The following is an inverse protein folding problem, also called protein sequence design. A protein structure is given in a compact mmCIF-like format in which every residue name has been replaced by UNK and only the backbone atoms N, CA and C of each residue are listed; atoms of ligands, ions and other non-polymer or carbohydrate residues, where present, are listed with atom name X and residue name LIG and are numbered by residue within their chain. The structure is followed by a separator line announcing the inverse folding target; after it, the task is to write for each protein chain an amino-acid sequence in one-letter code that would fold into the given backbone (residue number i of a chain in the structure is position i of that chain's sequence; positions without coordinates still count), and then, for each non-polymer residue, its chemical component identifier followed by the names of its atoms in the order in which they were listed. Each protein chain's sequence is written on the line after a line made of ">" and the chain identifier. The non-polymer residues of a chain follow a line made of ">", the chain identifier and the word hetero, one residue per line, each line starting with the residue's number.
data_IF_292287924137
#
_entry.id   IF_292287924137
#
_cell.length_a   1.000
_cell.length_b   1.000
_cell.length_c   1.000
_cell.angle_alpha   90.00
_cell.angle_beta   90.00
_cell.angle_gamma   90.00
#
_symmetry.space_group_name_H-M   'P 1'
#
loop_
_entity.id
_entity.type
_entity.pdbx_description
1 polymer ?
#
# COMPACT_ATOMS: atom_id res chain seq x y z
N UNK A 1 -4.87 1.81 -9.92
CA UNK A 1 -4.35 1.40 -8.75
C UNK A 1 -2.62 1.84 -9.07
N UNK A 2 -1.66 1.96 -8.24
CA UNK A 2 -1.04 2.06 -7.87
C UNK A 2 -0.19 1.73 -6.65
N UNK A 3 0.97 0.54 -6.61
CA UNK A 3 1.39 0.28 -5.44
C UNK A 3 2.39 1.15 -5.47
N UNK A 4 2.67 1.35 -3.93
CA UNK A 4 4.26 2.14 -3.68
C UNK A 4 4.34 1.82 -2.29
N UNK A 5 6.06 2.23 -2.08
CA UNK A 5 6.75 2.57 -0.84
C UNK A 5 6.95 3.87 -0.25
N UNK A 6 6.83 3.57 0.88
CA UNK A 6 6.95 5.50 1.04
C UNK A 6 7.73 5.24 2.80
N UNK A 7 8.26 6.37 3.52
CA UNK A 7 8.73 6.44 4.77
C UNK A 7 10.89 6.81 4.56
N UNK A 8 10.80 6.28 5.55
CA UNK A 8 12.46 6.62 5.36
C UNK A 8 13.44 5.76 4.74
N UNK A 9 14.62 5.71 4.24
CA UNK A 9 15.16 4.81 4.01
C UNK A 9 15.33 3.76 4.71
N UNK A 10 15.63 2.62 5.02
CA UNK A 10 15.80 1.26 5.71
C UNK A 10 13.78 1.16 6.60
N UNK A 11 13.39 1.98 6.52
CA UNK A 11 11.48 1.97 7.19
C UNK A 11 10.44 1.98 6.39
N UNK A 12 10.92 1.53 4.72
CA UNK A 12 9.92 1.94 3.91
C UNK A 12 8.51 1.16 4.44
N UNK A 13 7.59 1.57 4.29
CA UNK A 13 6.31 1.02 4.42
C UNK A 13 5.18 0.89 2.69
N UNK A 14 4.51 -0.21 2.81
CA UNK A 14 4.06 -0.18 1.84
C UNK A 14 2.85 0.46 1.82
N UNK A 15 2.46 0.85 0.37
CA UNK A 15 1.04 1.55 0.30
C UNK A 15 0.65 1.40 -0.61
N UNK A 16 -0.72 1.77 -1.09
CA UNK A 16 -1.45 2.06 -2.46
C UNK A 16 -2.08 3.37 -2.79
N UNK A 17 -1.90 3.74 -4.26
CA UNK A 17 -2.72 5.31 -4.64
C UNK A 17 -3.88 4.90 -5.81
N UNK A 18 -5.14 4.91 -5.30
CA UNK A 18 -6.56 4.73 -5.81
C UNK A 18 -6.84 6.11 -5.89
N UNK A 19 -7.04 6.28 -7.11
CA UNK A 19 -7.72 7.80 -7.49
C UNK A 19 -7.39 9.38 -6.62
N UNK A 20 -6.18 9.07 -7.03
CA UNK A 20 -4.80 10.20 -6.30
C UNK A 20 -5.07 10.05 -4.65
N UNK A 21 -6.03 9.49 -4.21
CA UNK A 21 -5.34 9.06 -2.72
C UNK A 21 -4.95 8.08 -2.56
N UNK A 22 -3.97 7.88 -1.22
CA UNK A 22 -2.84 7.61 -0.85
C UNK A 22 -3.42 6.71 0.11
N UNK A 23 -3.68 5.49 0.56
CA UNK A 23 -3.74 4.35 1.72
C UNK A 23 -2.65 3.96 2.30
N UNK A 24 -2.27 3.77 3.23
CA UNK A 24 -1.02 2.97 4.14
C UNK A 24 -1.58 1.46 4.07
N UNK A 25 -0.98 0.57 4.00
CA UNK A 25 -0.70 -0.51 3.46
C UNK A 25 -0.07 -1.28 4.73
N UNK A 26 0.95 -0.45 5.06
CA UNK A 26 1.81 -1.35 6.25
C UNK A 26 1.19 -2.01 7.38
N UNK A 27 0.66 -1.76 7.62
CA UNK A 27 -0.43 -2.50 8.89
C UNK A 27 -1.12 -3.45 8.11
N UNK A 28 -0.94 -4.07 6.43
CA UNK A 28 -1.67 -4.90 5.90
C UNK A 28 -0.62 -5.96 5.85
N UNK A 29 -0.99 -6.92 6.61
CA UNK A 29 -0.20 -8.04 6.91
C UNK A 29 -0.66 -9.47 5.49
N UNK A 30 -1.49 -9.31 4.98
CA UNK A 30 -1.82 -10.49 4.02
C UNK A 30 -1.49 -10.55 2.51
N UNK A 31 -1.46 -10.63 1.81
CA UNK A 31 -1.51 -10.52 0.34
C UNK A 31 -2.09 -9.86 -0.35
N UNK A 32 -1.86 -8.48 -1.94
CA UNK A 32 -2.50 -7.86 -2.08
C UNK A 32 -3.04 -8.61 -3.46
N UNK A 33 -4.16 -9.12 -2.86
CA UNK A 33 -5.27 -10.45 -3.96
C UNK A 33 -6.50 -9.80 -4.06
N UNK A 34 -7.44 -10.66 -4.96
CA UNK A 34 -8.44 -10.22 -5.68
C UNK A 34 -9.47 -9.48 -4.43
N UNK A 35 -9.20 -9.89 -2.84
CA UNK A 35 -10.32 -9.83 -2.09
C UNK A 35 -9.43 -8.19 -1.36
N UNK A 36 -8.19 -7.83 -1.41
CA UNK A 36 -8.12 -6.50 -0.66
C UNK A 36 -8.41 -5.24 -1.66
N UNK A 37 -9.11 -5.77 -3.27
CA UNK A 37 -9.91 -4.71 -3.98
C UNK A 37 -11.01 -4.55 -3.83
N UNK A 38 -12.01 -5.73 -3.03
CA UNK A 38 -13.27 -5.86 -2.58
C UNK A 38 -13.99 -4.77 -2.19
#
# INVERSE_FOLDING_TARGET
>A
MKLIRWGSADQEKTGVIVNDVWYDTSAFGEDYNELFFQ
#
